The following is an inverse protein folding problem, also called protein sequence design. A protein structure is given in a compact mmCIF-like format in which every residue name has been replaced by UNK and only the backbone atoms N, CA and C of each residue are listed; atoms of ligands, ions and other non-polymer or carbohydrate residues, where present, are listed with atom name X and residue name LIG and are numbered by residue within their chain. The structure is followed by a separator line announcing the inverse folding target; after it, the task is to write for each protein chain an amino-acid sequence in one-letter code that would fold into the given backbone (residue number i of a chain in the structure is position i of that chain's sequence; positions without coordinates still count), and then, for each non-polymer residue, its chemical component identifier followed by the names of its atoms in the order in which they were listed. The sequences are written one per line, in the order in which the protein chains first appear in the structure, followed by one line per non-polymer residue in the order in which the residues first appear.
data_IF_325431098332
#
_entry.id   IF_325431098332
#
_cell.length_a   1.000
_cell.length_b   1.000
_cell.length_c   1.000
_cell.angle_alpha   90.00
_cell.angle_beta   90.00
_cell.angle_gamma   90.00
#
_symmetry.space_group_name_H-M   'P 1'
#
loop_
_entity.id
_entity.type
_entity.pdbx_description
1 polymer ?
#
# COMPACT_ATOMS: atom_id res chain seq x y z
N UNK A 1 49.16 -11.45 49.89
CA UNK A 1 50.35 -12.08 49.27
C UNK A 1 49.60 -12.47 47.85
N UNK A 2 50.22 -11.35 46.48
CA UNK A 2 49.19 -10.64 46.04
C UNK A 2 49.39 -11.24 44.64
N UNK A 3 48.38 -10.27 43.49
CA UNK A 3 49.00 -9.70 42.07
C UNK A 3 47.45 -9.05 41.83
N UNK A 4 46.99 -7.85 42.03
CA UNK A 4 47.41 -7.00 40.81
C UNK A 4 47.81 -6.91 39.40
N UNK A 5 47.25 -6.25 38.82
CA UNK A 5 46.74 -4.64 38.71
C UNK A 5 46.03 -4.34 37.12
N UNK A 6 45.30 -3.57 37.29
CA UNK A 6 44.80 -2.23 36.09
C UNK A 6 45.13 -2.61 34.62
N UNK A 7 43.91 -1.87 33.72
CA UNK A 7 44.17 -0.40 33.80
C UNK A 7 42.90 0.03 32.93
N UNK A 8 42.78 0.74 33.20
CA UNK A 8 41.32 1.92 33.07
C UNK A 8 40.99 2.48 31.64
N UNK A 9 39.46 2.96 31.36
CA UNK A 9 39.50 3.90 30.41
C UNK A 9 38.24 4.19 30.87
N UNK A 10 37.47 5.09 31.44
CA UNK A 10 36.13 5.65 31.43
C UNK A 10 36.54 7.30 31.47
N UNK A 11 36.76 7.43 29.82
CA UNK A 11 36.68 9.01 29.42
C UNK A 11 35.54 9.34 30.01
N UNK A 12 36.03 10.15 30.90
CA UNK A 12 34.86 11.57 31.54
C UNK A 12 35.07 13.23 31.07
N UNK A 13 33.94 13.08 29.85
CA UNK A 13 34.02 13.67 29.20
C UNK A 13 32.83 15.28 30.23
N UNK A 14 33.76 16.36 30.42
CA UNK A 14 33.65 17.38 31.18
C UNK A 14 32.03 17.85 30.67
N UNK A 15 31.50 18.50 31.69
CA UNK A 15 30.53 19.79 30.92
C UNK A 15 31.40 20.95 30.87
N UNK A 16 30.82 21.78 29.58
CA UNK A 16 31.37 23.23 29.76
C UNK A 16 30.65 24.21 30.88
N UNK A 17 31.17 24.99 31.18
CA UNK A 17 30.44 26.08 32.14
C UNK A 17 29.64 26.94 31.18
N UNK A 18 28.74 27.45 31.72
CA UNK A 18 27.45 28.22 31.55
C UNK A 18 28.44 29.79 31.63
N UNK A 19 27.95 30.68 30.96
CA UNK A 19 27.69 32.29 30.73
C UNK A 19 26.50 32.44 30.96
N UNK A 20 25.93 33.12 31.69
CA UNK A 20 24.39 33.89 32.33
C UNK A 20 24.48 34.95 31.21
N UNK A 21 23.00 34.70 30.61
CA UNK A 21 22.40 36.19 30.26
C UNK A 21 21.36 35.78 28.83
N UNK A 22 20.54 36.08 29.18
CA UNK A 22 19.32 36.58 27.78
C UNK A 22 17.70 35.47 27.88
N UNK A 23 16.88 35.52 27.92
CA UNK A 23 15.74 34.98 27.68
C UNK A 23 15.64 35.28 26.45
N UNK A 24 15.79 34.52 24.90
CA UNK A 24 15.21 34.42 23.89
C UNK A 24 14.24 32.64 23.34
N UNK A 25 13.17 32.41 23.01
CA UNK A 25 13.13 31.44 22.64
C UNK A 25 13.42 30.11 22.85
N UNK A 26 12.86 29.57 23.13
CA UNK A 26 13.12 27.64 23.67
C UNK A 26 12.39 27.01 22.19
N UNK A 27 12.96 26.65 21.19
CA UNK A 27 12.19 26.05 20.12
C UNK A 27 11.30 24.65 20.86
N UNK A 28 9.81 24.91 20.19
CA UNK A 28 8.85 24.00 20.50
C UNK A 28 9.45 22.59 20.02
N UNK A 29 9.30 22.07 20.72
CA UNK A 29 9.73 20.50 19.79
C UNK A 29 8.94 19.15 19.25
N UNK A 30 7.65 20.62 18.65
CA UNK A 30 7.01 19.74 18.43
C UNK A 30 6.58 19.24 16.49
N UNK A 31 7.58 20.37 15.74
CA UNK A 31 7.69 20.84 14.44
C UNK A 31 9.22 20.16 14.09
N UNK A 32 9.60 19.21 13.86
CA UNK A 32 10.87 18.56 12.90
C UNK A 32 10.20 18.95 11.67
N UNK A 33 10.51 20.48 10.85
CA UNK A 33 11.06 20.25 9.32
C UNK A 33 12.30 20.67 9.21
N UNK A 34 12.85 19.56 8.79
CA UNK A 34 13.81 20.00 7.59
C UNK A 34 14.14 21.20 6.70
N UNK A 35 14.99 21.81 6.95
CA UNK A 35 15.10 23.15 6.37
C UNK A 35 16.15 22.86 5.03
N UNK A 36 15.42 22.76 3.78
CA UNK A 36 15.61 22.70 2.94
C UNK A 36 17.74 22.24 2.46
N UNK A 37 18.12 21.48 2.43
CA UNK A 37 19.43 20.94 2.34
C UNK A 37 20.14 21.99 1.55
N UNK A 38 20.81 22.80 2.54
CA UNK A 38 21.97 23.14 1.49
C UNK A 38 23.36 22.54 1.31
N UNK A 39 23.58 22.12 0.23
CA UNK A 39 24.30 21.17 -0.04
C UNK A 39 25.81 21.99 0.00
N UNK A 40 27.17 21.62 0.47
CA UNK A 40 27.97 22.28 0.92
C UNK A 40 28.53 21.24 -0.51
N UNK A 41 29.36 21.69 -1.52
CA UNK A 41 29.79 20.57 -2.47
C UNK A 41 31.09 20.06 -2.45
N UNK A 42 30.80 19.33 -1.02
CA UNK A 42 32.45 18.05 -1.08
C UNK A 42 32.43 17.02 -1.90
N UNK A 43 33.33 17.06 -2.87
CA UNK A 43 32.83 15.94 -3.68
C UNK A 43 33.11 14.32 -3.09
N UNK A 44 33.52 14.18 -1.93
CA UNK A 44 33.53 12.95 -1.64
C UNK A 44 33.18 12.40 -0.52
N UNK A 45 32.22 12.88 -0.14
CA UNK A 45 31.26 12.40 0.67
C UNK A 45 29.75 12.24 0.62
N UNK A 46 29.31 11.88 -0.16
CA UNK A 46 27.68 11.71 -0.37
C UNK A 46 27.47 10.43 0.01
N UNK A 47 26.31 9.99 1.45
CA UNK A 47 26.11 9.25 1.99
C UNK A 47 25.08 8.10 0.79
N UNK A 48 25.05 7.19 1.34
CA UNK A 48 24.44 5.74 0.75
C UNK A 48 23.32 5.91 -0.21
N UNK A 49 22.57 6.87 0.61
CA UNK A 49 20.99 7.02 -0.03
C UNK A 49 20.79 7.81 -1.44
N UNK A 50 22.02 8.86 -1.76
CA UNK A 50 21.96 9.28 -2.77
C UNK A 50 22.69 8.52 -3.89
N UNK A 51 23.38 7.62 -3.67
CA UNK A 51 23.61 6.76 -5.12
C UNK A 51 22.78 5.32 -5.26
N UNK A 52 22.15 5.24 -4.09
CA UNK A 52 20.67 4.48 -4.69
C UNK A 52 20.07 4.94 -5.06
N UNK A 53 19.32 6.03 -4.93
CA UNK A 53 18.66 7.04 -5.45
C UNK A 53 18.91 7.15 -6.71
N UNK A 54 20.29 7.28 -7.59
CA UNK A 54 20.50 8.31 -8.76
C UNK A 54 20.51 6.58 -9.42
N UNK A 55 20.81 5.23 -9.09
CA UNK A 55 20.58 3.96 -9.45
C UNK A 55 19.17 3.62 -10.30
N UNK A 56 18.41 4.44 -9.52
CA UNK A 56 16.59 4.00 -9.28
C UNK A 56 15.90 4.85 -9.03
N UNK A 57 14.75 4.79 -9.14
CA UNK A 57 13.75 5.18 -9.17
C UNK A 57 12.47 4.29 -8.60
N UNK A 58 11.60 4.57 -7.31
CA UNK A 58 10.77 3.75 -7.04
C UNK A 58 9.30 4.24 -7.39
N UNK A 59 8.49 3.76 -7.64
CA UNK A 59 7.03 4.49 -8.07
C UNK A 59 5.49 4.10 -7.49
N UNK A 60 4.88 4.51 -7.27
CA UNK A 60 3.35 3.97 -6.39
C UNK A 60 2.59 4.95 -7.13
N UNK A 61 1.25 4.37 -7.05
CA UNK A 61 0.47 5.08 -7.93
C UNK A 61 -0.94 4.21 -7.00
N UNK A 62 -1.46 5.55 -5.78
CA UNK A 62 -2.27 5.38 -5.08
C UNK A 62 -3.87 6.10 -5.63
N UNK A 63 -5.12 5.37 -5.23
CA UNK A 63 -6.63 5.87 -4.93
C UNK A 63 -6.59 6.60 -4.27
N UNK A 64 -6.98 7.40 -3.77
CA UNK A 64 -6.74 7.43 -1.83
C UNK A 64 -8.25 9.17 -2.04
N UNK A 65 -8.22 9.33 -1.21
CA UNK A 65 -9.33 10.64 -1.01
C UNK A 65 -8.59 11.79 -0.96
N UNK A 66 -9.54 12.74 -1.32
CA UNK A 66 -9.02 13.85 -1.80
C UNK A 66 -8.58 15.32 -0.57
N UNK A 67 -7.62 15.54 -0.34
CA UNK A 67 -7.04 16.52 0.61
C UNK A 67 -8.14 17.42 1.32
N UNK A 68 -8.45 17.80 2.73
CA UNK A 68 -9.69 18.64 3.12
C UNK A 68 -10.96 17.36 2.67
N UNK A 69 -11.10 16.83 2.80
CA UNK A 69 -12.47 16.13 2.43
C UNK A 69 -13.00 15.64 4.27
N UNK A 70 -14.04 15.28 4.45
CA UNK A 70 -14.37 14.59 5.67
C UNK A 70 -14.03 12.89 5.87
N UNK A 71 -13.93 12.40 4.85
CA UNK A 71 -13.65 10.81 4.21
C UNK A 71 -11.85 10.99 4.47
N UNK A 72 -10.90 12.15 3.60
CA UNK A 72 -9.51 11.97 4.49
C UNK A 72 -9.54 12.42 5.91
N UNK A 73 -10.42 13.42 6.23
CA UNK A 73 -10.20 13.64 7.66
C UNK A 73 -10.05 12.64 8.64
N UNK A 74 -11.47 11.64 8.33
CA UNK A 74 -11.68 10.73 8.96
C UNK A 74 -10.69 9.48 9.21
N UNK A 75 -9.91 9.42 7.88
CA UNK A 75 -8.67 8.48 7.61
C UNK A 75 -7.47 8.87 8.55
N UNK A 76 -7.00 9.78 8.81
CA UNK A 76 -6.32 10.53 8.72
C UNK A 76 -6.42 10.51 10.77
N UNK A 77 -7.00 10.63 11.22
CA UNK A 77 -7.91 10.97 12.62
C UNK A 77 -7.89 9.40 13.17
N UNK A 78 -8.73 8.43 12.55
CA UNK A 78 -8.48 7.03 12.48
C UNK A 78 -6.58 6.35 12.70
N UNK A 79 -5.80 6.69 11.89
CA UNK A 79 -4.24 6.47 12.01
C UNK A 79 -3.57 6.96 13.28
N UNK A 80 -3.89 8.72 13.46
CA UNK A 80 -3.94 9.42 14.82
C UNK A 80 -4.00 8.98 15.84
N UNK A 81 -5.47 8.37 15.72
CA UNK A 81 -6.13 7.59 17.30
C UNK A 81 -5.76 5.97 17.49
N UNK A 82 -5.29 5.54 16.52
CA UNK A 82 -4.72 3.92 16.66
C UNK A 82 -3.62 4.23 16.99
N UNK A 83 -2.88 5.11 16.44
CA UNK A 83 -1.12 5.01 16.89
C UNK A 83 -0.78 5.17 18.17
N UNK A 84 -1.80 5.84 19.02
CA UNK A 84 -1.65 6.26 20.45
C UNK A 84 -2.44 5.17 21.33
N UNK A 85 -3.11 4.73 20.82
CA UNK A 85 -4.05 3.75 21.78
C UNK A 85 -3.78 2.47 21.57
N UNK A 86 -3.33 1.68 20.52
CA UNK A 86 -3.34 0.31 20.01
C UNK A 86 -1.21 0.43 19.54
N UNK A 87 -0.61 1.06 19.55
CA UNK A 87 0.74 1.71 19.29
C UNK A 87 0.81 1.30 17.77
N UNK A 88 1.82 1.31 17.36
CA UNK A 88 2.19 1.50 15.53
C UNK A 88 2.26 0.04 14.96
N UNK A 89 1.38 0.26 14.20
CA UNK A 89 1.43 -0.68 13.11
C UNK A 89 1.62 -0.31 11.50
N UNK A 90 1.72 -1.37 10.62
CA UNK A 90 2.27 -1.09 9.50
C UNK A 90 1.39 -0.04 8.39
N UNK A 91 0.51 -0.02 8.31
CA UNK A 91 -0.80 0.60 7.55
C UNK A 91 -0.30 1.94 8.53
N UNK A 92 0.27 2.29 9.66
CA UNK A 92 0.88 4.10 9.79
C UNK A 92 1.80 4.16 9.08
N UNK A 93 2.33 3.49 8.28
CA UNK A 93 3.66 3.98 7.21
C UNK A 93 3.17 4.58 6.14
N UNK A 94 1.78 4.44 5.74
CA UNK A 94 1.59 5.35 4.56
C UNK A 94 -0.09 5.68 5.12
N UNK A 95 -0.33 7.17 4.21
CA UNK A 95 -2.10 7.49 4.54
C UNK A 95 -2.95 6.53 4.07
N UNK A 96 -3.90 6.36 4.11
CA UNK A 96 -5.30 5.12 3.53
C UNK A 96 -5.58 5.38 2.37
N UNK A 97 -4.94 4.28 1.53
CA UNK A 97 -5.19 4.51 0.01
C UNK A 97 -5.83 3.18 -0.46
N UNK A 98 -5.98 3.05 -1.85
CA UNK A 98 -5.72 1.57 -2.21
C UNK A 98 -4.83 1.71 -3.55
N UNK A 99 -4.04 1.08 -3.05
CA UNK A 99 -3.28 0.49 -4.16
C UNK A 99 -3.25 -0.27 -5.51
N UNK A 100 -2.92 0.91 -6.58
CA UNK A 100 -3.11 0.43 -8.11
C UNK A 100 -1.94 0.04 -8.18
N UNK A 101 -0.62 0.58 -8.18
CA UNK A 101 0.51 0.29 -8.82
C UNK A 101 1.72 0.41 -7.68
N UNK A 102 1.15 -1.21 -6.77
CA UNK A 102 2.16 -1.04 -5.58
C UNK A 102 3.94 -0.98 -5.59
N UNK A 103 4.40 -1.53 -6.54
CA UNK A 103 5.61 -1.40 -6.55
C UNK A 103 5.81 -1.08 -8.71
N UNK A 104 6.74 0.43 -8.62
CA UNK A 104 6.84 0.99 -9.97
C UNK A 104 8.55 1.18 -9.65
N UNK A 105 10.07 0.13 -10.33
CA UNK A 105 10.79 0.09 -10.28
C UNK A 105 11.67 0.42 -11.44
N UNK A 106 12.09 1.71 -11.89
CA UNK A 106 12.48 2.09 -12.98
C UNK A 106 14.08 2.11 -12.94
N UNK A 107 15.16 1.68 -13.43
CA UNK A 107 16.27 2.08 -13.32
C UNK A 107 16.79 3.37 -14.34
N UNK A 108 17.93 4.16 -14.05
CA UNK A 108 18.70 4.73 -14.47
C UNK A 108 19.24 4.58 -15.86
N UNK A 109 19.01 5.23 -16.72
CA UNK A 109 19.24 5.24 -18.18
C UNK A 109 20.86 5.25 -18.47
N UNK A 110 21.60 4.78 -18.89
CA UNK A 110 22.79 5.10 -19.37
C UNK A 110 23.51 6.40 -19.21
N UNK A 111 22.83 7.40 -20.19
CA UNK A 111 23.37 8.13 -20.45
C UNK A 111 22.83 9.44 -20.06
N UNK A 112 23.56 10.40 -19.08
CA UNK A 112 23.34 11.49 -17.87
C UNK A 112 22.47 12.47 -18.29
N UNK A 113 22.21 12.64 -19.47
CA UNK A 113 20.73 13.63 -20.33
C UNK A 113 19.59 12.87 -20.67
N UNK A 114 19.27 11.85 -20.74
CA UNK A 114 17.95 10.90 -20.77
C UNK A 114 18.15 10.08 -19.23
N UNK A 115 18.70 10.52 -18.90
CA UNK A 115 18.71 9.16 -17.24
C UNK A 115 17.79 8.67 -16.70
N UNK A 116 16.20 9.58 -17.25
CA UNK A 116 15.06 9.54 -16.84
C UNK A 116 13.64 9.70 -18.02
N UNK A 117 14.35 9.48 -19.24
CA UNK A 117 13.63 9.12 -20.12
C UNK A 117 11.84 8.29 -20.03
N UNK A 118 12.53 7.31 -19.67
CA UNK A 118 11.49 6.33 -19.13
C UNK A 118 10.45 6.52 -17.95
N UNK A 119 10.99 7.50 -16.82
CA UNK A 119 10.31 7.61 -16.14
C UNK A 119 9.02 9.24 -16.40
N UNK A 120 9.46 9.94 -17.68
CA UNK A 120 8.62 10.83 -18.03
C UNK A 120 7.87 10.18 -19.08
N UNK A 121 8.39 8.60 -19.73
CA UNK A 121 7.57 8.36 -20.34
C UNK A 121 6.30 7.84 -19.80
N UNK A 122 6.60 7.35 -18.49
CA UNK A 122 5.43 6.19 -17.57
C UNK A 122 4.73 7.37 -17.09
N UNK A 123 4.72 8.57 -16.69
CA UNK A 123 4.15 9.66 -17.06
C UNK A 123 2.95 9.56 -17.95
N UNK A 124 3.74 10.10 -19.03
CA UNK A 124 2.72 10.26 -20.32
C UNK A 124 1.78 8.54 -20.57
N UNK A 125 2.29 7.96 -20.39
CA UNK A 125 1.45 6.64 -20.25
C UNK A 125 0.18 6.71 -19.35
N UNK A 126 0.72 7.21 -18.55
CA UNK A 126 -0.20 7.10 -16.98
C UNK A 126 -1.34 8.37 -17.38
N UNK A 127 -1.04 9.32 -18.22
CA UNK A 127 -2.02 10.57 -18.51
C UNK A 127 -2.80 9.40 -19.77
N UNK A 128 -2.79 9.46 -20.76
CA UNK A 128 -3.34 8.44 -21.92
C UNK A 128 -3.86 7.94 -21.27
N UNK A 129 -3.86 6.87 -20.50
CA UNK A 129 -4.80 5.70 -19.85
C UNK A 129 -5.14 5.90 -19.12
N UNK A 130 -5.10 6.90 -17.92
CA UNK A 130 -6.11 7.40 -17.18
C UNK A 130 -7.24 8.51 -17.90
N UNK A 131 -6.99 9.13 -19.15
CA UNK A 131 -7.90 9.72 -19.61
C UNK A 131 -8.94 9.03 -20.59
N UNK A 132 -8.21 7.77 -20.55
CA UNK A 132 -8.96 6.55 -21.97
C UNK A 132 -9.96 5.98 -21.01
N UNK A 133 -10.30 6.35 -19.85
CA UNK A 133 -11.34 5.35 -18.88
C UNK A 133 -11.51 6.33 -17.84
N UNK A 134 -13.01 5.82 -17.95
CA UNK A 134 -14.46 6.39 -16.66
C UNK A 134 -13.86 5.98 -15.63
N UNK A 135 -13.51 6.18 -14.76
CA UNK A 135 -12.76 5.88 -13.40
C UNK A 135 -13.95 6.82 -12.70
N UNK A 136 -13.92 5.82 -11.66
CA UNK A 136 -15.57 6.28 -11.00
C UNK A 136 -14.41 5.71 -9.23
N UNK A 137 -15.63 6.96 -8.31
CA UNK A 137 -14.81 6.70 -7.07
C UNK A 137 -15.09 5.27 -6.04
N UNK A 138 -14.73 4.67 -5.60
CA UNK A 138 -14.98 3.43 -4.84
C UNK A 138 -15.91 3.39 -3.84
N UNK A 139 -16.35 2.21 -3.95
CA UNK A 139 -17.63 2.13 -2.93
C UNK A 139 -16.81 1.25 -1.87
N UNK A 140 -17.30 1.48 -0.41
CA UNK A 140 -17.09 1.14 0.46
C UNK A 140 -18.25 -0.20 0.57
N UNK A 141 -18.11 -1.46 1.30
CA UNK A 141 -18.70 -2.35 1.60
C UNK A 141 -18.99 -2.99 2.91
N UNK A 142 -17.72 -2.92 3.58
CA UNK A 142 -18.00 -4.06 4.85
C UNK A 142 -16.33 -3.42 5.38
N UNK A 143 -16.54 -3.92 7.05
CA UNK A 143 -14.87 -4.22 8.00
C UNK A 143 -14.72 -5.37 7.89
N UNK A 144 -13.96 -6.29 7.50
CA UNK A 144 -13.21 -7.77 7.39
C UNK A 144 -12.05 -7.40 8.47
N UNK A 145 -12.20 -8.90 9.28
CA UNK A 145 -10.65 -8.96 10.07
C UNK A 145 -10.57 -10.46 9.18
N UNK A 146 -9.39 -10.29 8.48
CA UNK A 146 -8.66 -11.15 7.83
C UNK A 146 -7.87 -12.47 8.75
N UNK A 147 -7.99 -13.61 8.99
CA UNK A 147 -6.47 -14.65 9.34
C UNK A 147 -5.67 -14.44 8.78
N UNK A 148 -5.39 -14.57 7.22
CA UNK A 148 -4.48 -14.97 6.55
C UNK A 148 -4.09 -13.93 5.81
N UNK A 149 -2.88 -13.78 5.13
CA UNK A 149 -1.65 -14.38 5.28
C UNK A 149 -0.96 -14.32 6.74
N UNK A 150 -1.45 -12.80 7.07
CA UNK A 150 -1.05 -12.09 8.64
C UNK A 150 -2.35 -11.79 9.00
N UNK A 151 -2.55 -11.87 10.03
CA UNK A 151 -4.17 -10.87 10.82
C UNK A 151 -4.25 -9.66 10.82
N UNK A 152 -5.10 -8.94 9.77
CA UNK A 152 -5.29 -7.80 9.42
C UNK A 152 -6.57 -7.48 9.50
N UNK A 153 -6.88 -5.61 9.85
CA UNK A 153 -7.97 -5.34 10.02
C UNK A 153 -7.89 -4.47 8.58
N UNK A 154 -9.63 -4.61 7.42
CA UNK A 154 -9.18 -4.30 6.22
C UNK A 154 -10.62 -3.41 6.08
N UNK A 155 -10.86 -2.23 5.20
CA UNK A 155 -11.83 -1.67 4.44
C UNK A 155 -12.66 -2.38 3.50
N UNK A 156 -13.11 -3.45 2.96
CA UNK A 156 -13.46 -4.12 1.67
C UNK A 156 -14.13 -3.01 0.94
N UNK A 157 -13.77 -2.43 -0.16
CA UNK A 157 -13.83 -1.40 -1.38
C UNK A 157 -14.27 -2.35 -2.68
N UNK A 158 -15.46 -1.86 -3.09
CA UNK A 158 -15.01 -1.95 -4.90
C UNK A 158 -14.93 -0.94 -5.56
N UNK A 159 -14.22 -1.62 -6.14
CA UNK A 159 -13.73 -0.36 -7.96
C UNK A 159 -14.50 -0.75 -9.16
N UNK A 160 -14.25 -0.13 -9.72
CA UNK A 160 -15.03 -0.50 -11.48
C UNK A 160 -13.66 -1.49 -12.27
N UNK A 161 -14.20 -1.98 -12.73
CA UNK A 161 -13.43 -2.45 -13.57
C UNK A 161 -12.48 -1.61 -14.49
N UNK A 162 -12.64 -0.85 -14.84
CA UNK A 162 -11.92 0.34 -15.69
C UNK A 162 -10.30 0.21 -14.70
N UNK A 163 -10.30 0.53 -13.48
CA UNK A 163 -8.94 -0.25 -12.72
C UNK A 163 -8.44 -0.93 -12.73
N UNK A 164 -8.80 -2.32 -13.25
CA UNK A 164 -8.43 -3.41 -13.36
C UNK A 164 -7.58 -2.92 -15.17
N UNK A 165 -8.64 -2.70 -15.69
CA UNK A 165 -8.38 -1.90 -17.09
C UNK A 165 -7.74 -1.47 -17.57
N UNK A 166 -7.16 -0.24 -16.48
CA UNK A 166 -5.81 0.45 -16.22
C UNK A 166 -4.29 0.38 -16.15
N UNK A 167 -4.25 -0.80 -14.89
CA UNK A 167 -3.40 -1.35 -14.32
C UNK A 167 -2.95 -2.27 -15.43
N UNK A 168 -3.71 -3.04 -16.42
CA UNK A 168 -3.38 -4.29 -17.09
C UNK A 168 -2.74 -3.31 -19.03
N UNK A 169 -3.44 -2.31 -18.85
CA UNK A 169 -2.85 -1.37 -19.76
C UNK A 169 -1.44 -0.83 -19.65
N UNK A 170 -1.35 -0.21 -18.75
CA UNK A 170 -0.10 0.03 -18.29
C UNK A 170 1.09 -0.84 -18.05
N UNK A 171 0.91 -2.36 -17.69
CA UNK A 171 1.85 -3.42 -17.12
C UNK A 171 1.90 -3.53 -19.06
N UNK A 172 1.02 -3.74 -20.14
CA UNK A 172 1.55 -3.82 -21.06
C UNK A 172 2.38 -3.15 -21.65
N UNK A 173 2.24 -1.72 -21.64
CA UNK A 173 3.25 -0.55 -22.42
C UNK A 173 4.41 -0.90 -21.62
N UNK A 174 4.51 -0.74 -20.52
CA UNK A 174 5.77 -0.36 -19.42
C UNK A 174 6.37 -1.83 -18.70
N UNK A 175 6.08 -2.63 -18.64
CA UNK A 175 6.71 -3.93 -18.33
C UNK A 175 7.95 -4.29 -18.89
N UNK A 176 8.15 -4.34 -19.53
CA UNK A 176 9.49 -4.55 -20.71
C UNK A 176 10.64 -3.12 -20.30
N UNK A 177 10.03 -1.69 -19.40
CA UNK A 177 11.02 -1.05 -19.13
C UNK A 177 11.20 -0.69 -18.27
N UNK A 178 10.32 -1.20 -17.12
CA UNK A 178 10.49 -1.51 -15.71
C UNK A 178 11.53 -2.31 -15.29
N UNK A 179 12.18 -2.10 -14.02
CA UNK A 179 12.43 -3.48 -13.75
C UNK A 179 11.49 -4.13 -12.79
N UNK A 180 10.39 -3.93 -12.13
CA UNK A 180 9.73 -4.37 -11.43
C UNK A 180 8.09 -3.75 -11.94
N UNK A 181 6.93 -3.79 -12.23
CA UNK A 181 5.44 -3.71 -12.64
C UNK A 181 4.72 -4.43 -11.23
N UNK A 182 3.89 -4.08 -10.42
CA UNK A 182 3.61 -4.89 -9.47
C UNK A 182 1.84 -4.22 -9.47
N UNK A 183 0.69 -4.56 -10.58
CA UNK A 183 -0.79 -4.26 -10.31
C UNK A 183 -1.05 -4.69 -8.88
N UNK A 184 -1.84 -3.82 -8.41
CA UNK A 184 -2.03 -4.68 -6.77
C UNK A 184 -3.96 -5.32 -6.90
N UNK A 185 -3.86 -6.17 -5.70
CA UNK A 185 -5.64 -5.67 -6.02
C UNK A 185 -6.33 -4.75 -5.39
N UNK A 186 -7.34 -4.61 -5.99
CA UNK A 186 -7.69 -3.41 -5.98
C UNK A 186 -9.28 -3.44 -4.85
N UNK A 187 -8.92 -3.96 -4.01
CA UNK A 187 -10.32 -4.38 -3.52
C UNK A 187 -10.30 -4.05 -1.66
N UNK A 188 -9.15 -3.70 -1.37
CA UNK A 188 -9.16 -3.68 0.26
C UNK A 188 -8.49 -2.09 0.20
N UNK A 189 -8.51 -1.53 1.42
CA UNK A 189 -7.85 -0.42 2.33
C UNK A 189 -7.50 -1.25 3.37
N UNK A 190 -5.92 -1.42 3.67
CA UNK A 190 -5.36 -1.68 4.41
C UNK A 190 -5.36 -0.82 6.06
N UNK A 191 -6.35 -1.29 7.19
CA UNK A 191 -6.10 -0.17 8.52
C UNK A 191 -5.36 -0.47 9.49
N UNK A 192 -5.04 -2.11 9.61
CA UNK A 192 -3.66 -2.25 10.24
C UNK A 192 -3.23 -3.99 10.38
N UNK A 193 -2.58 -3.93 10.27
CA UNK A 193 -1.51 -5.27 9.67
C UNK A 193 -0.28 -5.05 10.06
N UNK A 194 0.68 -6.32 10.48
CA UNK A 194 2.40 -6.43 10.71
C UNK A 194 2.25 -7.45 10.25
N UNK A 195 3.03 -7.44 9.26
CA UNK A 195 4.14 -8.73 8.67
C UNK A 195 4.98 -9.78 10.03
N UNK A 196 5.95 -9.05 10.53
CA UNK A 196 6.50 -9.52 11.32
C UNK A 196 6.14 -10.09 12.78
N UNK A 197 5.04 -9.41 13.37
CA UNK A 197 3.93 -10.27 14.64
C UNK A 197 2.62 -9.65 14.14
N UNK A 198 1.94 -10.56 14.23
CA UNK A 198 0.54 -10.49 13.70
C UNK A 198 -0.15 -9.89 15.20
N UNK A 199 -1.09 -8.82 14.76
CA UNK A 199 -2.00 -8.50 15.85
C UNK A 199 -2.72 -9.48 16.41
N UNK A 200 -2.96 -9.54 17.63
CA UNK A 200 -4.21 -10.21 18.09
C UNK A 200 -5.25 -9.90 18.17
N UNK A 201 -6.50 -10.91 17.79
CA UNK A 201 -7.76 -10.89 17.02
C UNK A 201 -8.48 -10.10 18.39
N UNK A 202 -8.37 -9.70 19.30
CA UNK A 202 -9.42 -9.53 20.90
C UNK A 202 -9.01 -7.73 20.08
N UNK A 203 -7.36 -7.14 20.02
CA UNK A 203 -7.23 -6.20 19.65
C UNK A 203 -7.86 -5.23 18.07
N UNK A 204 -7.56 -6.06 17.25
CA UNK A 204 -8.48 -6.47 15.66
C UNK A 204 -9.56 -6.22 15.87
N UNK A 205 -10.32 -6.60 16.71
CA UNK A 205 -11.84 -6.36 17.47
C UNK A 205 -12.02 -4.63 17.45
N UNK A 206 -10.75 -4.61 18.46
CA UNK A 206 -11.28 -3.34 19.49
C UNK A 206 -10.91 -1.93 18.06
N UNK A 207 -9.94 -2.55 17.42
CA UNK A 207 -9.41 -1.49 16.14
C UNK A 207 -10.67 -1.05 15.20
N UNK A 208 -11.03 -2.41 14.66
CA UNK A 208 -12.22 -2.03 14.56
C UNK A 208 -13.84 -1.21 15.34
N UNK A 209 -13.85 -1.36 16.31
CA UNK A 209 -15.10 -0.54 16.81
C UNK A 209 -14.64 0.81 16.86
N UNK A 210 -13.44 0.69 16.66
CA UNK A 210 -12.72 2.10 16.64
C UNK A 210 -12.98 2.92 15.07
N UNK A 211 -12.53 2.13 14.10
CA UNK A 211 -12.66 2.29 12.72
C UNK A 211 -14.04 2.51 12.41
N UNK A 212 -15.26 2.08 12.75
CA UNK A 212 -16.66 2.09 12.92
C UNK A 212 -17.21 3.35 13.24
N UNK A 213 -16.69 4.08 14.68
CA UNK A 213 -16.59 4.93 15.59
C UNK A 213 -15.76 6.47 14.58
N UNK A 214 -14.93 6.04 14.14
CA UNK A 214 -14.29 7.40 13.66
C UNK A 214 -14.63 7.72 12.11
N UNK A 215 -14.19 6.50 11.41
CA UNK A 215 -14.69 6.89 10.17
C UNK A 215 -16.01 7.11 9.72
N UNK A 216 -15.46 8.43 8.49
CA UNK A 216 -17.13 8.73 8.15
C UNK A 216 -17.29 8.35 6.72
N UNK A 217 -18.01 6.92 7.02
CA UNK A 217 -18.59 6.04 6.41
C UNK A 217 -19.73 6.20 5.39
N UNK A 218 -20.73 7.46 6.55
CA UNK A 218 -22.41 7.48 6.15
C UNK A 218 -22.16 8.74 4.97
N UNK A 219 -20.90 9.35 5.12
CA UNK A 219 -20.59 10.55 4.17
C UNK A 219 -20.55 10.29 2.87
N UNK A 220 -19.56 8.53 3.46
CA UNK A 220 -18.70 8.24 1.47
C UNK A 220 -19.87 7.47 1.24
N UNK A 221 -20.61 6.74 1.53
CA UNK A 221 -21.68 6.05 1.65
C UNK A 221 -23.18 6.63 0.70
N UNK A 222 -23.14 8.14 1.41
CA UNK A 222 -23.87 8.98 0.84
C UNK A 222 -23.43 9.82 -1.02
N UNK A 223 -22.41 10.00 -0.81
CA UNK A 223 -21.70 11.13 -1.68
C UNK A 223 -20.73 10.60 -2.69
N UNK A 224 -20.43 9.22 -1.95
CA UNK A 224 -19.40 8.42 -2.78
C UNK A 224 -17.83 8.94 -2.39
N UNK A 225 -17.58 10.28 -1.53
CA UNK A 225 -16.46 10.53 -1.32
C UNK A 225 -16.05 11.11 -2.74
N UNK A 226 -14.84 12.41 -2.76
CA UNK A 226 -13.95 12.83 -3.12
C UNK A 226 -12.66 12.31 -3.25
N UNK A 227 -12.17 11.67 -4.62
CA UNK A 227 -11.24 10.56 -4.62
C UNK A 227 -10.10 11.57 -5.50
N UNK A 228 -8.72 11.26 -5.80
CA UNK A 228 -8.19 11.24 -6.74
C UNK A 228 -6.69 10.21 -6.63
N UNK A 229 -6.48 9.81 -8.13
CA UNK A 229 -5.31 9.23 -8.65
C UNK A 229 -3.76 9.91 -8.27
N UNK A 230 -2.79 9.51 -7.56
CA UNK A 230 -1.70 10.40 -7.21
C UNK A 230 -0.51 9.17 -7.43
N UNK A 231 0.19 10.03 -8.16
CA UNK A 231 1.73 9.10 -8.73
C UNK A 231 2.72 9.99 -7.32
N UNK A 232 3.53 8.57 -7.16
CA UNK A 232 4.16 9.65 -5.78
C UNK A 232 5.73 8.78 -6.38
N UNK A 233 6.41 9.38 -5.95
CA UNK A 233 8.03 9.01 -5.99
C UNK A 233 8.37 8.76 -4.34
N UNK A 234 8.79 7.38 -4.01
CA UNK A 234 9.17 7.21 -2.87
C UNK A 234 10.69 7.20 -2.55
N UNK A 235 10.63 8.63 -1.58
CA UNK A 235 12.09 9.02 -1.46
C UNK A 235 12.63 8.15 -0.30
N UNK A 236 12.02 7.92 0.55
CA UNK A 236 12.71 6.70 2.16
C UNK A 236 11.28 5.88 2.27
N UNK A 237 11.13 4.73 2.00
CA UNK A 237 10.96 3.52 2.85
C UNK A 237 11.47 3.40 3.68
N UNK A 238 10.60 3.83 4.70
CA UNK A 238 10.43 3.30 6.50
C UNK A 238 10.02 1.71 6.84
N UNK A 239 11.78 1.07 6.85
CA UNK A 239 11.02 -0.35 7.41
C UNK A 239 10.46 -0.28 9.29
N UNK A 240 10.51 1.00 9.69
CA UNK A 240 9.91 1.07 11.08
C UNK A 240 8.71 1.47 10.86
N UNK A 241 7.83 0.56 12.05
CA UNK A 241 6.62 0.60 12.11
C UNK A 241 5.96 1.79 12.34
N UNK A 242 5.29 2.49 12.02
CA UNK A 242 4.53 3.64 12.58
C UNK A 242 5.42 4.90 12.21
N UNK A 243 6.26 4.93 11.23
CA UNK A 243 7.47 5.63 10.70
C UNK A 243 6.88 6.09 9.06
N UNK A 244 5.95 6.97 8.90
CA UNK A 244 5.24 7.34 7.80
C UNK A 244 6.66 7.82 6.70
N UNK A 245 6.42 7.20 5.61
CA UNK A 245 7.53 6.77 4.11
C UNK A 245 7.17 8.01 3.87
N UNK A 246 8.19 8.59 2.86
CA UNK A 246 8.75 9.79 2.68
C UNK A 246 8.30 9.78 1.13
N UNK A 247 7.14 10.10 0.83
CA UNK A 247 6.36 10.31 -0.30
C UNK A 247 6.59 11.70 -1.08
N UNK A 248 7.05 11.73 -2.25
CA UNK A 248 7.06 13.08 -3.51
C UNK A 248 6.15 12.58 -4.22
N UNK A 249 4.90 14.03 -4.11
CA UNK A 249 3.90 13.57 -5.34
C UNK A 249 4.37 14.40 -6.70
N UNK A 250 3.93 13.32 -7.64
CA UNK A 250 4.74 13.65 -8.93
C UNK A 250 3.52 14.27 -9.56
N UNK A 251 3.02 13.43 -9.67
CA UNK A 251 1.31 13.90 -10.61
C UNK A 251 -0.18 13.46 -9.77
N UNK A 252 -1.09 14.54 -9.97
CA UNK A 252 -2.30 13.65 -9.20
C UNK A 252 -3.64 13.73 -10.57
N UNK A 253 -4.76 13.20 -10.63
CA UNK A 253 -5.96 13.16 -10.96
C UNK A 253 -6.87 12.97 -10.66
N UNK A 254 -7.98 14.06 -11.10
CA UNK A 254 -9.35 14.30 -9.95
C UNK A 254 -10.36 12.78 -10.48
N UNK A 255 -10.95 11.99 -9.50
CA UNK A 255 -11.60 11.48 -10.23
C UNK A 255 -12.98 11.95 -10.05
N UNK A 256 -13.60 11.97 -11.50
CA UNK A 256 -15.06 12.41 -11.54
C UNK A 256 -16.24 11.56 -10.09
N UNK A 257 -16.60 12.51 -9.81
CA UNK A 257 -17.88 12.54 -8.79
C UNK A 257 -18.79 11.68 -9.38
N UNK A 258 -19.47 10.61 -8.61
CA UNK A 258 -20.38 9.58 -9.30
C UNK A 258 -21.79 10.91 -9.47
N UNK A 259 -21.77 10.75 -11.11
CA UNK A 259 -22.87 11.38 -11.50
C UNK A 259 -24.44 10.59 -10.62
N UNK A 260 -25.40 11.13 -9.88
CA UNK A 260 -26.07 11.12 -9.50
C UNK A 260 -27.32 9.65 -10.42
N UNK A 261 -26.95 8.67 -10.20
CA UNK A 261 -27.73 7.44 -10.84
C UNK A 261 -28.75 7.11 -9.98
N UNK A 262 -30.02 7.78 -10.89
CA UNK A 262 -31.36 8.19 -10.12
C UNK A 262 -31.92 6.72 -9.51
N UNK A 263 -31.40 5.11 -9.26
CA UNK A 263 -32.33 4.11 -8.73
C UNK A 263 -31.44 4.15 -7.44
N UNK A 264 -30.31 4.57 -7.05
CA UNK A 264 -30.01 3.82 -5.88
C UNK A 264 -29.59 5.31 -5.13
N UNK A 265 -29.88 6.28 -5.46
CA UNK A 265 -29.98 7.99 -4.83
C UNK A 265 -31.06 7.70 -4.37
N UNK A 266 -32.20 6.82 -4.79
CA UNK A 266 -33.74 7.22 -3.65
C UNK A 266 -33.66 6.10 -2.31
N UNK A 267 -32.62 5.15 -1.96
CA UNK A 267 -32.61 4.33 -1.19
C UNK A 267 -32.41 5.56 0.11
N UNK A 268 -32.60 5.38 1.02
CA UNK A 268 -32.34 5.70 2.65
C UNK A 268 -30.47 5.43 2.76
N UNK A 269 -29.83 6.14 2.94
CA UNK A 269 -28.55 5.65 3.15
C UNK A 269 -28.22 4.61 4.21
N UNK A 270 -29.34 4.38 5.51
CA UNK A 270 -29.46 3.31 6.05
C UNK A 270 -29.40 2.09 5.70
N UNK A 271 -30.22 2.22 4.39
CA UNK A 271 -30.80 0.47 3.57
C UNK A 271 -29.31 0.30 2.67
N UNK A 272 -28.99 1.33 1.94
CA UNK A 272 -27.65 1.77 1.26
C UNK A 272 -26.55 0.67 1.63
N UNK A 273 -26.28 1.70 3.35
CA UNK A 273 -24.94 0.49 4.35
C UNK A 273 -25.49 -0.53 4.74
N UNK A 274 -26.52 -0.92 4.90
CA UNK A 274 -27.35 -2.95 5.03
C UNK A 274 -27.13 -3.10 4.09
N UNK A 275 -27.33 -2.83 2.58
CA UNK A 275 -27.24 -3.43 1.56
C UNK A 275 -25.51 -3.70 1.03
N UNK A 276 -24.98 -3.00 1.57
CA UNK A 276 -23.62 -2.79 1.38
C UNK A 276 -23.12 -4.23 2.23
N UNK A 277 -22.98 -4.23 3.03
CA UNK A 277 -22.84 -5.22 4.28
C UNK A 277 -23.65 -6.20 4.14
N UNK A 278 -25.42 -6.91 3.32
CA UNK A 278 -25.26 -7.61 2.67
C UNK A 278 -24.88 -8.48 1.31
N UNK A 279 -24.75 -7.48 0.71
CA UNK A 279 -23.58 -7.97 -0.54
C UNK A 279 -22.27 -8.78 -0.47
N UNK A 280 -21.76 -8.14 0.68
CA UNK A 280 -20.58 -8.74 1.56
C UNK A 280 -21.14 -9.99 1.87
N UNK A 281 -22.15 -10.58 2.47
CA UNK A 281 -22.05 -11.80 3.01
C UNK A 281 -22.44 -12.82 2.52
N UNK A 282 -23.05 -12.34 1.10
CA UNK A 282 -23.02 -13.30 0.05
C UNK A 282 -22.65 -13.75 -0.67
N UNK A 283 -21.02 -13.23 -0.79
CA UNK A 283 -20.16 -13.65 -1.41
C UNK A 283 -19.19 -14.30 -0.78
N UNK A 284 -19.30 -14.06 0.81
CA UNK A 284 -17.92 -14.76 1.77
C UNK A 284 -18.65 -16.39 1.74
N UNK A 285 -20.35 -16.39 1.64
CA UNK A 285 -20.86 -18.07 1.89
C UNK A 285 -20.30 -18.80 0.40
N UNK A 286 -19.69 -18.36 -0.47
CA UNK A 286 -19.14 -19.33 -1.82
C UNK A 286 -17.61 -20.02 -1.30
N UNK A 287 -18.44 -20.99 -0.32
CA UNK A 287 -17.22 -21.39 0.20
C UNK A 287 -17.96 -23.44 0.14
N UNK A 288 -18.95 -23.75 -1.14
CA UNK A 288 -19.13 -24.64 -1.33
C UNK A 288 -17.91 -25.56 -1.31
N UNK A 289 -17.87 -26.62 -0.78
CA UNK A 289 -16.85 -27.73 -1.13
C UNK A 289 -16.55 -28.17 -2.59
N UNK A 290 -15.99 -28.21 -3.33
CA UNK A 290 -16.08 -29.20 -4.48
C UNK A 290 -15.88 -30.18 -4.27
N UNK A 291 -17.09 -31.02 -3.92
CA UNK A 291 -17.46 -32.50 -3.85
C UNK A 291 -16.18 -33.25 -4.64
N UNK A 292 -14.76 -33.83 -3.94
CA UNK A 292 -13.63 -34.49 -4.59
C UNK A 292 -14.70 -35.62 -5.89
N UNK A 293 -14.35 -35.58 -7.04
CA UNK A 293 -14.66 -36.62 -8.16
C UNK A 293 -13.80 -37.85 -7.99
N UNK A 294 -14.74 -38.95 -8.54
CA UNK A 294 -14.71 -39.80 -7.81
C UNK A 294 -13.47 -40.62 -8.88
N UNK A 295 -12.67 -41.66 -8.53
CA UNK A 295 -11.02 -41.78 -9.20
C UNK A 295 -11.88 -42.70 -10.59
N UNK A 296 -11.28 -42.87 -11.89
CA UNK A 296 -11.82 -43.29 -13.29
C UNK A 296 -11.32 -44.51 -12.81
N UNK A 297 -12.67 -45.67 -13.07
CA UNK A 297 -12.90 -46.78 -12.78
C UNK A 297 -12.19 -47.09 -14.69
N UNK A 298 -10.92 -48.00 -14.32
CA UNK A 298 -10.54 -49.07 -15.09
C UNK A 298 -11.72 -49.92 -15.54
N UNK A 299 -11.54 -50.26 -17.13
CA UNK A 299 -12.37 -51.75 -17.08
C UNK A 299 -11.60 -52.41 -17.14
N UNK A 300 -11.49 -53.61 -16.22
CA UNK A 300 -11.53 -54.87 -16.74
C UNK A 300 -11.60 -55.59 -17.40
N UNK A 301 -10.66 -56.54 -18.30
CA UNK A 301 -10.41 -57.41 -19.06
C UNK A 301 -11.24 -57.25 -20.72
N UNK A 302 -10.29 -57.28 -21.60
CA UNK A 302 -9.94 -58.08 -22.78
C UNK A 302 -8.36 -58.67 -23.32
N UNK A 303 -8.06 -59.24 -23.38
CA UNK A 303 -7.79 -60.10 -24.26
C UNK A 303 -6.51 -60.50 -24.63
N UNK A 304 -5.27 -61.01 -23.93
CA UNK A 304 -3.76 -61.24 -24.63
C UNK A 304 -4.37 -61.72 -25.69
N UNK A 305 -3.41 -61.47 -26.79
CA UNK A 305 -2.95 -62.40 -27.65
C UNK A 305 -1.70 -62.33 -28.25
N UNK A 306 -1.11 -63.30 -27.72
CA UNK A 306 0.47 -63.54 -27.68
C UNK A 306 0.62 -65.10 -29.15
N UNK A 307 1.13 -64.44 -30.28
CA UNK A 307 1.91 -65.42 -31.36
C UNK A 307 3.29 -63.87 -31.72
N UNK A 308 4.35 -64.15 -32.92
CA UNK A 308 4.93 -65.19 -32.22
C UNK A 308 6.38 -64.58 -32.62
N UNK A 309 7.74 -64.68 -32.13
CA UNK A 309 9.29 -64.29 -32.91
C UNK A 309 9.36 -65.37 -34.15
N UNK A 310 9.75 -64.75 -35.23
CA UNK A 310 10.79 -65.43 -36.25
C UNK A 310 12.30 -65.73 -35.77
N UNK A 311 12.81 -66.70 -35.82
CA UNK A 311 14.27 -66.74 -35.55
C UNK A 311 15.63 -66.18 -36.76
N UNK A 312 17.04 -66.37 -36.30
CA UNK A 312 17.75 -65.75 -36.78
C UNK A 312 17.89 -66.66 -38.24
N UNK A 313 18.33 -66.05 -39.32
CA UNK A 313 19.75 -66.31 -40.36
C UNK A 313 19.84 -65.81 -41.15
N UNK A 314 20.71 -64.89 -41.70
CA UNK A 314 22.44 -65.21 -41.88
C UNK A 314 23.30 -64.07 -41.61
#
# INVERSE_FOLDING_TARGET
MPFSEAIDNRSTLSAPNQPSGNNEDVPDFTTFKLEGFKMNSSTDINPSPHRLREARRSLVLFLEPNPGTPIQTSFQTFQEKTIIQFGPNQAHNTPLHISILGRVLIERGSDFSTKWETVEEFVEVLDEEIARHKLKAPNFTSFEILDKPTRSLVINVRVSSDYHNLGKAIEQRMASKCTALEVSPMNKIHLAYNVLKSISRPALKNLKEKAESTIDIYDWVKTGGSWRLSLYEVMLESQVVGVQQQLTEIRSWPIQPKSQDSFASNLPVSLRIKLAFLSSWFKSSSFLPKKPAPPPVQPTNAMVIRRRAPQQTF
#
